data_IF_306328956565
#
_entry.id   IF_306328956565
#
_cell.length_a   1.000
_cell.length_b   1.000
_cell.length_c   1.000
_cell.angle_alpha   90.00
_cell.angle_beta   90.00
_cell.angle_gamma   90.00
#
_symmetry.space_group_name_H-M   'P 1'
#
loop_
_entity.id
_entity.type
_entity.pdbx_description
1 polymer ?
#
# COMPACT_ATOMS: atom_id res chain seq x y z
N UNK A 1 2.98 -6.49 -0.34
CA UNK A 1 2.78 -6.17 0.90
C UNK A 1 3.92 -6.32 1.67
N UNK A 2 4.78 -6.23 2.43
CA UNK A 2 5.78 -6.52 3.14
C UNK A 2 5.61 -6.11 4.41
N UNK A 3 5.40 -7.05 5.36
CA UNK A 3 5.64 -6.83 6.83
C UNK A 3 7.19 -7.26 7.57
N UNK A 4 7.67 -6.12 8.15
CA UNK A 4 9.00 -6.35 9.14
C UNK A 4 8.60 -6.95 10.67
N UNK A 5 9.40 -7.42 10.75
CA UNK A 5 9.30 -7.54 12.52
C UNK A 5 8.74 -6.70 13.42
N UNK A 6 9.09 -5.33 13.08
CA UNK A 6 9.19 -4.50 13.88
C UNK A 6 7.09 -3.56 13.53
N UNK A 7 6.23 -4.47 12.99
CA UNK A 7 5.09 -4.51 12.54
C UNK A 7 4.48 -4.77 14.07
N UNK A 8 3.38 -4.14 14.20
CA UNK A 8 2.46 -3.16 13.82
C UNK A 8 3.09 -1.83 14.49
N UNK A 9 4.16 -1.82 15.44
CA UNK A 9 4.65 -0.14 15.60
C UNK A 9 5.12 0.20 14.41
N UNK A 10 5.36 0.01 13.55
CA UNK A 10 5.89 0.54 12.19
C UNK A 10 5.10 0.01 10.53
N UNK A 11 4.57 0.86 9.97
CA UNK A 11 4.12 0.57 8.58
C UNK A 11 4.88 -0.48 7.79
N UNK A 12 3.64 -1.08 7.15
CA UNK A 12 4.25 -2.63 6.18
C UNK A 12 4.28 -1.52 4.85
N UNK A 13 5.73 -2.09 4.22
CA UNK A 13 6.02 -1.47 2.96
C UNK A 13 5.14 -2.28 1.76
N UNK A 14 4.65 -0.82 1.02
CA UNK A 14 3.31 -1.21 0.05
C UNK A 14 4.16 -0.70 -1.03
N UNK A 15 4.26 -1.54 -2.36
CA UNK A 15 4.44 -1.34 -3.67
C UNK A 15 3.62 -1.79 -4.74
N UNK A 16 3.80 -1.02 -5.93
CA UNK A 16 3.03 -1.57 -6.88
C UNK A 16 3.97 -2.38 -7.28
N UNK A 17 3.67 -3.22 -8.34
CA UNK A 17 3.86 -4.62 -8.99
C UNK A 17 3.70 -4.41 -10.79
N UNK A 18 2.70 -3.47 -10.89
CA UNK A 18 2.65 -2.74 -12.26
C UNK A 18 3.30 -1.43 -11.75
N UNK A 19 3.51 -0.97 -13.60
CA UNK A 19 4.19 0.26 -13.66
C UNK A 19 3.31 1.32 -13.63
N UNK A 20 3.31 2.17 -12.58
CA UNK A 20 2.10 3.10 -12.47
C UNK A 20 2.74 4.38 -12.56
N UNK A 21 2.56 5.04 -13.38
CA UNK A 21 2.53 7.13 -13.63
C UNK A 21 1.59 7.20 -12.50
N UNK A 22 2.06 7.97 -11.41
CA UNK A 22 0.97 8.42 -10.43
C UNK A 22 2.03 9.68 -9.76
N UNK A 23 1.59 10.67 -9.22
CA UNK A 23 2.04 11.96 -8.44
C UNK A 23 2.58 11.21 -7.23
N UNK A 24 2.16 10.62 -6.40
CA UNK A 24 2.21 9.87 -5.37
C UNK A 24 2.94 8.36 -5.07
N UNK A 25 3.39 8.14 -6.74
CA UNK A 25 3.95 6.60 -6.73
C UNK A 25 5.63 6.75 -7.51
N UNK A 26 6.14 6.26 -6.71
CA UNK A 26 8.22 7.05 -7.44
C UNK A 26 7.94 5.95 -8.35
N UNK A 27 9.09 6.33 -9.54
CA UNK A 27 9.43 5.51 -10.33
C UNK A 27 9.69 3.83 -10.26
N UNK A 28 10.24 3.58 -8.63
CA UNK A 28 10.19 2.60 -7.81
C UNK A 28 9.06 1.81 -8.29
N UNK A 29 7.85 2.38 -8.15
CA UNK A 29 6.89 1.07 -7.54
C UNK A 29 6.03 1.40 -5.85
N UNK A 30 6.75 2.61 -5.20
CA UNK A 30 6.44 2.91 -4.03
C UNK A 30 5.62 3.82 -3.73
N UNK A 31 4.66 3.70 -2.51
CA UNK A 31 3.54 4.56 -2.62
C UNK A 31 4.17 5.30 -1.53
N UNK A 32 3.72 6.74 -1.99
CA UNK A 32 3.85 7.91 -0.40
C UNK A 32 2.39 8.23 -0.31
N UNK A 33 1.79 7.29 0.63
CA UNK A 33 0.54 7.73 1.80
C UNK A 33 0.97 7.96 3.10
N UNK A 34 0.24 9.34 3.52
CA UNK A 34 0.46 10.01 4.77
C UNK A 34 0.09 8.86 6.10
N UNK A 35 -0.94 7.94 5.32
CA UNK A 35 -0.91 6.85 7.00
C UNK A 35 -0.06 5.93 6.73
N UNK A 36 1.02 5.76 5.61
CA UNK A 36 2.27 4.84 5.75
C UNK A 36 3.17 5.36 6.30
N UNK A 37 3.08 6.63 6.59
CA UNK A 37 4.34 8.29 6.78
C UNK A 37 4.29 8.33 8.46
N UNK A 38 4.14 9.39 7.80
CA UNK A 38 3.28 10.20 9.90
C UNK A 38 2.51 10.12 10.19
N UNK A 39 1.39 9.51 9.67
CA UNK A 39 -0.01 9.41 10.29
C UNK A 39 -0.35 7.85 10.40
N UNK A 40 1.03 6.83 10.50
CA UNK A 40 0.69 5.47 10.70
C UNK A 40 0.43 5.14 12.01
N UNK A 41 -0.19 4.63 12.53
CA UNK A 41 -0.92 3.79 13.62
C UNK A 41 -1.21 2.44 13.40
N UNK A 42 -0.51 1.75 14.52
CA UNK A 42 -0.44 0.69 14.96
C UNK A 42 -2.41 -0.06 14.86
N UNK A 43 -2.81 0.84 15.19
CA UNK A 43 -4.69 0.19 15.21
C UNK A 43 -5.11 0.18 13.46
N UNK A 44 -4.25 0.71 12.76
CA UNK A 44 -4.54 0.47 11.29
C UNK A 44 -4.34 -0.72 10.76
N UNK A 45 -5.48 -1.67 10.28
CA UNK A 45 -5.95 -2.70 9.81
C UNK A 45 -5.03 -2.91 8.43
N UNK A 46 -4.58 -3.71 7.78
CA UNK A 46 -4.86 -3.95 6.26
C UNK A 46 -5.91 -3.73 5.74
N UNK A 47 -7.44 -3.77 6.09
CA UNK A 47 -8.16 -3.69 4.81
C UNK A 47 -8.40 -2.06 4.91
N UNK A 48 -8.09 -1.05 5.87
CA UNK A 48 -8.15 0.26 6.10
C UNK A 48 -6.88 1.11 5.25
N UNK A 49 -6.26 0.29 5.10
CA UNK A 49 -4.32 0.48 4.05
C UNK A 49 -5.26 0.60 2.50
N UNK A 50 -5.59 -0.66 2.41
CA UNK A 50 -6.19 -1.36 0.80
C UNK A 50 -7.74 0.01 0.36
N UNK A 51 -8.49 0.20 1.66
CA UNK A 51 -9.58 1.19 1.52
C UNK A 51 -8.74 2.93 1.29
N UNK A 52 -7.85 2.91 1.69
CA UNK A 52 -7.02 4.35 1.41
C UNK A 52 -6.34 4.36 0.01
N UNK A 53 -5.85 2.95 -0.08
CA UNK A 53 -4.77 2.94 -1.26
C UNK A 53 -6.64 2.90 -2.53
N UNK A 54 -7.23 2.21 -2.18
CA UNK A 54 -8.39 2.07 -3.39
C UNK A 54 -9.04 3.89 -3.38
N UNK A 55 -9.14 4.22 -2.50
CA UNK A 55 -10.02 5.76 -2.88
C UNK A 55 -8.66 6.73 -3.13
N UNK A 56 -7.42 6.80 -3.12
CA UNK A 56 -6.74 7.42 -3.88
C UNK A 56 -6.23 7.31 -5.31
N UNK A 57 -5.66 5.67 -5.53
CA UNK A 57 -5.72 5.40 -6.68
C UNK A 57 -7.06 5.78 -8.11
N UNK A 58 -7.70 5.07 -7.35
CA UNK A 58 -9.25 4.87 -8.00
C UNK A 58 -9.27 3.73 -8.45
N UNK A 59 -10.74 3.60 -8.37
CA UNK A 59 -11.21 2.18 -8.48
C UNK A 59 -10.84 1.11 -9.72
N UNK A 60 -9.98 1.83 -11.04
CA UNK A 60 -9.29 1.20 -12.18
C UNK A 60 -8.01 0.94 -11.46
N UNK A 61 -7.55 1.40 -10.62
CA UNK A 61 -5.81 1.08 -10.64
C UNK A 61 -6.15 0.17 -9.19
N UNK A 62 -7.06 -0.32 -8.48
CA UNK A 62 -6.88 -1.19 -7.42
C UNK A 62 -7.13 -2.50 -7.91
N UNK A 63 -7.72 -3.13 -9.25
CA UNK A 63 -7.33 -4.00 -10.02
C UNK A 63 -6.52 -4.67 -10.60
N UNK A 64 -5.62 -3.56 -11.01
CA UNK A 64 -4.27 -3.79 -11.08
C UNK A 64 -3.27 -3.67 -10.24
N UNK A 65 -3.06 -3.27 -9.31
CA UNK A 65 -2.73 -2.71 -7.93
C UNK A 65 -3.28 -4.43 -7.22
N UNK A 66 -3.32 -5.36 -7.41
CA UNK A 66 -3.51 -6.39 -6.77
C UNK A 66 -1.78 -6.70 -6.22
N UNK A 67 -2.06 -6.13 -4.42
CA UNK A 67 -0.74 -6.25 -3.53
C UNK A 67 -1.16 -7.39 -3.20
N UNK A 68 0.51 -8.11 -3.84
CA UNK A 68 0.23 -9.50 -3.93
C UNK A 68 0.18 -10.25 -2.87
N UNK A 69 -0.92 -10.48 -2.24
CA UNK A 69 -1.93 -11.28 -1.04
C UNK A 69 -2.35 -12.71 -1.96
N UNK A 70 -2.22 -12.97 -3.36
CA UNK A 70 -2.74 -14.23 -3.39
C UNK A 70 -1.23 -14.97 -4.58
N UNK A 71 -0.05 -15.62 -3.74
CA UNK A 71 0.91 -15.68 -3.84
C UNK A 71 1.26 -17.16 -2.54
N UNK A 72 0.26 -17.20 -1.78
CA UNK A 72 -0.01 -18.34 -0.69
C UNK A 72 -1.77 -19.16 -0.78
N UNK A 73 -2.00 -19.50 -1.77
CA UNK A 73 -2.23 -20.69 -2.36
C UNK A 73 -2.09 -21.92 -3.55
#
# INVERSE_FOLDING_TARGET
MHFDEAYPNKPPSVKFISQMFHPNVYGTGELCLDILQNRWSPTYDVAAILTSIQRYAGARSVEEAYVSLDRLC
#
